data_IF_222407682890
#
_entry.id   IF_222407682890
#
_cell.length_a   1.000
_cell.length_b   1.000
_cell.length_c   1.000
_cell.angle_alpha   90.00
_cell.angle_beta   90.00
_cell.angle_gamma   90.00
#
_symmetry.space_group_name_H-M   'P 1'
#
loop_
_entity.id
_entity.type
_entity.pdbx_description
1 polymer ?
#
# COMPACT_ATOMS: atom_id res chain seq x y z
N UNK A 1 -11.93 3.94 -26.77
CA UNK A 1 -12.44 4.30 -25.68
C UNK A 1 -12.65 3.55 -24.90
N UNK A 2 -12.29 3.87 -23.47
CA UNK A 2 -13.00 2.89 -22.07
C UNK A 2 -13.10 3.94 -21.22
N UNK A 3 -13.58 3.39 -19.82
CA UNK A 3 -13.75 4.26 -18.91
C UNK A 3 -13.24 5.62 -18.46
N UNK A 4 -12.08 5.48 -18.73
CA UNK A 4 -10.77 6.44 -18.83
C UNK A 4 -10.95 8.07 -19.68
N UNK A 5 -11.72 7.67 -20.79
CA UNK A 5 -11.67 8.84 -21.76
C UNK A 5 -10.99 9.68 -21.98
N UNK A 6 -9.43 8.78 -21.92
CA UNK A 6 -8.41 9.58 -22.28
C UNK A 6 -7.95 10.57 -23.69
N UNK A 7 -8.79 9.98 -24.49
CA UNK A 7 -8.85 9.99 -26.06
C UNK A 7 -9.65 11.43 -26.13
N UNK A 8 -10.20 11.87 -25.35
CA UNK A 8 -11.07 13.21 -24.99
C UNK A 8 -10.32 14.51 -24.35
N UNK A 9 -9.24 14.49 -23.54
CA UNK A 9 -8.03 14.79 -23.14
C UNK A 9 -7.57 15.90 -24.27
N UNK A 10 -7.21 17.46 -24.02
CA UNK A 10 -6.54 17.97 -25.08
C UNK A 10 -5.24 17.64 -24.26
N UNK A 11 -4.43 16.51 -24.71
CA UNK A 11 -2.87 16.65 -24.29
C UNK A 11 -2.77 15.56 -25.26
N UNK A 12 -1.40 15.82 -25.72
CA UNK A 12 -0.61 15.56 -26.57
C UNK A 12 -0.11 13.80 -26.32
N UNK A 13 0.47 13.32 -27.23
CA UNK A 13 0.91 11.52 -26.65
C UNK A 13 2.38 11.84 -26.10
N UNK A 14 3.40 12.97 -26.38
CA UNK A 14 4.36 13.20 -25.94
C UNK A 14 4.15 13.80 -24.12
N UNK A 15 3.35 14.42 -24.18
CA UNK A 15 2.75 15.14 -22.61
C UNK A 15 2.01 13.60 -21.93
N UNK A 16 1.11 12.99 -22.37
CA UNK A 16 0.76 11.57 -21.67
C UNK A 16 1.75 10.85 -21.41
N UNK A 17 3.02 10.12 -22.23
CA UNK A 17 3.93 9.59 -22.33
C UNK A 17 4.64 10.44 -20.54
N UNK A 18 5.44 11.29 -21.00
CA UNK A 18 5.81 11.78 -19.06
C UNK A 18 4.90 12.43 -17.89
N UNK A 19 3.69 11.72 -18.60
CA UNK A 19 2.75 12.17 -17.06
C UNK A 19 2.87 10.39 -16.88
N UNK A 20 2.31 9.63 -17.59
CA UNK A 20 2.69 8.13 -17.07
C UNK A 20 3.92 7.93 -16.57
N UNK A 21 5.61 8.44 -16.67
CA UNK A 21 6.27 8.20 -16.82
C UNK A 21 6.87 8.61 -14.79
N UNK A 22 6.21 9.84 -14.78
CA UNK A 22 5.99 10.33 -13.73
C UNK A 22 5.22 10.09 -12.44
N UNK A 23 4.19 9.39 -12.38
CA UNK A 23 3.10 9.01 -11.92
C UNK A 23 3.88 7.72 -11.53
N UNK A 24 4.73 6.71 -12.65
CA UNK A 24 4.91 5.55 -12.40
C UNK A 24 5.98 5.27 -11.49
N UNK A 25 7.08 6.70 -11.26
CA UNK A 25 8.02 6.68 -10.42
C UNK A 25 7.53 7.29 -9.17
N UNK A 26 6.88 7.70 -8.99
CA UNK A 26 6.08 8.29 -7.61
C UNK A 26 5.39 7.28 -7.06
N UNK A 27 4.23 6.69 -7.81
CA UNK A 27 3.69 5.62 -7.25
C UNK A 27 4.86 4.37 -6.84
N UNK A 28 5.80 4.14 -7.59
CA UNK A 28 7.17 2.77 -6.70
C UNK A 28 7.50 3.22 -5.75
N UNK A 29 7.85 4.17 -6.06
CA UNK A 29 8.53 4.93 -4.33
C UNK A 29 7.95 5.07 -3.18
N UNK A 30 6.27 4.96 -3.28
CA UNK A 30 5.64 5.04 -2.14
C UNK A 30 5.23 4.09 -1.47
N UNK A 31 4.46 3.48 -2.85
CA UNK A 31 4.16 2.06 -2.47
C UNK A 31 4.66 0.45 -2.03
N UNK A 32 4.65 0.70 -0.50
CA UNK A 32 5.59 -0.53 0.35
C UNK A 32 4.65 -1.63 -0.03
N UNK A 33 3.16 -1.81 -0.04
CA UNK A 33 2.57 -2.93 0.21
C UNK A 33 2.87 -4.14 -0.67
N UNK A 34 2.46 -3.69 -2.03
CA UNK A 34 2.89 -4.09 -3.61
C UNK A 34 4.31 -4.83 -3.39
N UNK A 35 5.17 -5.05 -2.65
CA UNK A 35 6.11 -5.25 -2.48
C UNK A 35 6.81 -6.13 -1.13
N UNK A 36 5.55 -6.41 -0.74
CA UNK A 36 5.43 -7.86 0.45
C UNK A 36 4.42 -8.41 0.58
N UNK A 37 3.26 -8.35 -0.04
CA UNK A 37 2.40 -8.97 -0.23
C UNK A 37 2.20 -9.31 -1.89
N UNK A 38 1.46 -10.93 -2.17
CA UNK A 38 0.93 -11.28 -3.30
C UNK A 38 -0.17 -10.25 -3.80
N UNK A 39 0.44 -9.75 -5.33
CA UNK A 39 -0.27 -8.96 -5.80
C UNK A 39 -1.34 -10.02 -7.01
N UNK A 40 -2.40 -10.07 -6.82
CA UNK A 40 -3.23 -10.79 -7.49
C UNK A 40 -4.23 -9.93 -8.36
N UNK A 41 -3.68 -10.01 -10.36
CA UNK A 41 -4.85 -8.90 -11.14
C UNK A 41 -3.84 -8.45 -12.02
N UNK A 42 -3.98 -7.24 -12.68
CA UNK A 42 -5.44 -7.08 -12.95
C UNK A 42 -6.37 -8.27 -13.49
N UNK A 43 -7.88 -8.01 -12.46
CA UNK A 43 -8.68 -8.99 -12.87
C UNK A 43 -9.86 -8.00 -14.07
N UNK A 44 -9.64 -6.68 -14.42
CA UNK A 44 -10.00 -5.85 -14.94
C UNK A 44 -11.35 -5.36 -14.45
N UNK A 45 -12.08 -4.23 -14.86
CA UNK A 45 -13.00 -3.02 -14.47
C UNK A 45 -14.76 -3.96 -13.53
N UNK A 46 -14.92 -5.34 -14.51
CA UNK A 46 -15.85 -5.42 -14.26
C UNK A 46 -15.92 -6.67 -13.33
N UNK A 47 -14.31 -6.35 -11.78
CA UNK A 47 -14.31 -7.18 -11.06
C UNK A 47 -14.80 -6.51 -9.51
N UNK A 48 -15.60 -7.10 -9.42
CA UNK A 48 -16.48 -6.48 -8.35
C UNK A 48 -16.06 -7.25 -6.78
N UNK A 49 -15.66 -8.38 -6.65
CA UNK A 49 -15.60 -9.12 -5.27
C UNK A 49 -14.82 -10.10 -5.60
N UNK A 50 -13.77 -10.26 -4.32
CA UNK A 50 -13.14 -11.63 -4.38
C UNK A 50 -13.94 -12.68 -3.14
N UNK A 51 -13.74 -13.92 -3.79
CA UNK A 51 -14.64 -14.73 -3.45
C UNK A 51 -13.83 -15.09 -1.86
N UNK A 52 -14.44 -15.69 -0.81
CA UNK A 52 -13.84 -16.16 0.16
C UNK A 52 -13.70 -17.89 0.62
N UNK A 53 -14.49 -18.19 -0.52
CA UNK A 53 -14.62 -19.72 -0.41
C UNK A 53 -15.56 -20.03 1.03
N UNK A 54 -15.89 -18.87 1.85
CA UNK A 54 -16.76 -19.14 3.43
C UNK A 54 -18.08 -18.98 2.33
N UNK A 55 -19.24 -19.69 3.51
CA UNK A 55 -20.56 -19.67 3.06
C UNK A 55 -21.31 -19.03 5.26
N UNK A 56 -22.45 -18.53 4.74
CA UNK A 56 -23.38 -18.01 6.03
C UNK A 56 -24.94 -18.84 5.55
N UNK A 57 -25.10 -19.45 6.77
CA UNK A 57 -26.89 -20.11 6.75
C UNK A 57 -27.78 -18.81 6.65
N UNK A 58 -28.90 -18.85 5.50
CA UNK A 58 -29.74 -17.92 5.05
C UNK A 58 -31.29 -18.57 5.20
N UNK A 59 -32.29 -17.51 5.35
CA UNK A 59 -33.76 -18.14 5.82
C UNK A 59 -33.90 -19.07 4.43
N UNK A 60 -34.19 -20.23 4.60
CA UNK A 60 -34.81 -20.93 3.73
C UNK A 60 -36.26 -20.35 3.22
N UNK A 61 -36.41 -20.32 1.18
CA UNK A 61 -37.65 -19.63 0.90
C UNK A 61 -39.02 -20.68 0.83
N UNK A 62 -38.87 -21.98 1.74
CA UNK A 62 -39.33 -23.20 1.99
C UNK A 62 -39.13 -24.29 2.31
N UNK A 63 -40.07 -24.53 2.68
CA UNK A 63 -39.68 -26.26 3.73
C UNK A 63 -39.23 -27.08 3.14
N UNK A 64 -38.03 -28.07 3.96
CA UNK A 64 -37.52 -28.72 3.06
C UNK A 64 -36.33 -28.33 2.55
N UNK A 65 -36.09 -27.01 1.75
CA UNK A 65 -34.79 -25.97 1.04
C UNK A 65 -33.87 -25.73 2.16
N UNK A 66 -32.60 -25.90 1.97
CA UNK A 66 -31.12 -25.60 2.86
C UNK A 66 -30.67 -24.18 1.90
N UNK A 67 -30.71 -22.77 2.53
CA UNK A 67 -29.87 -21.85 1.67
C UNK A 67 -28.76 -20.87 2.17
N UNK A 68 -27.48 -21.55 1.77
CA UNK A 68 -26.44 -20.33 1.83
C UNK A 68 -26.18 -19.66 1.36
N UNK A 69 -25.57 -18.74 1.66
CA UNK A 69 -25.15 -17.19 0.90
C UNK A 69 -23.35 -17.29 1.25
N UNK A 70 -23.06 -16.99 -0.19
CA UNK A 70 -21.81 -17.08 -0.44
C UNK A 70 -21.06 -15.61 0.24
N UNK A 71 -20.17 -15.61 0.91
CA UNK A 71 -19.26 -14.86 1.14
C UNK A 71 -18.19 -14.03 -0.30
N UNK A 72 -18.19 -12.82 -0.23
CA UNK A 72 -16.76 -12.50 -1.34
C UNK A 72 -16.50 -10.84 -0.01
N UNK A 73 -15.65 -10.79 -0.14
CA UNK A 73 -14.80 -9.52 -0.13
C UNK A 73 -14.81 -8.49 -1.18
N UNK A 74 -15.60 -7.61 -1.26
CA UNK A 74 -16.08 -6.63 -2.53
C UNK A 74 -14.57 -5.35 -2.50
N UNK A 75 -14.67 -5.12 -3.79
CA UNK A 75 -13.89 -4.35 -4.00
C UNK A 75 -13.92 -2.90 -3.90
N UNK A 76 -12.98 -2.21 -3.52
CA UNK A 76 -13.07 -0.54 -3.40
C UNK A 76 -12.42 -0.16 -4.35
N UNK A 77 -13.01 1.12 -5.22
CA UNK A 77 -12.85 1.79 -6.33
C UNK A 77 -12.26 3.54 -5.34
N UNK A 78 -11.02 3.55 -5.13
CA UNK A 78 -10.25 5.06 -4.81
C UNK A 78 -10.29 5.98 -6.13
N UNK A 79 -10.45 6.83 -6.09
CA UNK A 79 -10.18 7.73 -7.21
C UNK A 79 -9.76 9.18 -6.87
N UNK A 80 -8.67 9.85 -6.94
CA UNK A 80 -7.72 10.98 -6.35
C UNK A 80 -7.57 11.77 -7.59
N UNK A 81 -8.99 12.99 -7.57
CA UNK A 81 -8.34 14.10 -8.66
C UNK A 81 -7.54 15.27 -8.61
N UNK A 82 -6.92 15.78 -9.79
CA UNK A 82 -6.01 16.57 -10.07
C UNK A 82 -6.20 16.92 -11.14
N UNK A 83 -5.53 18.44 -11.24
CA UNK A 83 -5.63 19.46 -12.20
C UNK A 83 -4.31 19.69 -12.85
N UNK A 84 -3.77 19.61 -14.13
CA UNK A 84 -2.77 20.36 -14.85
C UNK A 84 -3.15 21.28 -15.97
N UNK A 85 -1.91 22.42 -15.52
CA UNK A 85 -2.27 23.73 -16.54
C UNK A 85 -1.98 23.32 -18.02
N UNK A 86 -3.01 23.91 -18.62
CA UNK A 86 -2.48 23.72 -20.39
C UNK A 86 -1.27 24.00 -20.84
N UNK A 87 -0.70 25.09 -20.14
CA UNK A 87 0.82 25.74 -20.61
C UNK A 87 1.53 24.42 -19.93
N UNK A 88 1.78 23.71 -18.92
CA UNK A 88 2.79 22.95 -18.45
C UNK A 88 2.76 21.64 -19.69
N UNK A 89 1.36 21.39 -19.83
CA UNK A 89 0.87 20.07 -21.24
C UNK A 89 1.79 20.55 -22.55
N UNK A 90 1.19 21.57 -22.69
CA UNK A 90 1.37 22.03 -24.48
C UNK A 90 3.33 22.01 -24.58
N UNK A 91 3.79 23.17 -23.39
CA UNK A 91 5.10 23.06 -23.22
C UNK A 91 5.95 21.85 -23.94
N UNK A 92 5.65 20.43 -23.30
CA UNK A 92 5.75 19.48 -23.66
C UNK A 92 6.64 19.11 -25.17
N UNK A 93 5.19 19.60 -25.83
CA UNK A 93 5.65 19.93 -27.62
C UNK A 93 6.45 20.47 -28.02
N UNK A 94 6.58 21.85 -27.22
CA UNK A 94 7.86 22.46 -27.33
C UNK A 94 8.99 21.98 -26.81
N UNK A 95 9.14 21.08 -26.51
CA UNK A 95 10.59 20.34 -25.40
C UNK A 95 10.76 21.03 -24.03
N UNK A 96 9.88 21.25 -23.79
CA UNK A 96 10.25 21.19 -21.99
C UNK A 96 10.51 19.62 -21.77
N UNK A 97 11.74 19.98 -20.74
CA UNK A 97 12.00 19.38 -19.48
C UNK A 97 11.36 18.83 -18.41
N UNK A 98 10.73 20.02 -17.71
CA UNK A 98 10.64 20.42 -16.31
C UNK A 98 9.30 21.08 -16.38
N UNK A 99 8.55 20.87 -16.92
CA UNK A 99 6.86 20.39 -16.92
C UNK A 99 6.43 20.49 -15.93
N UNK A 100 5.56 21.02 -14.80
CA UNK A 100 4.99 21.50 -13.53
C UNK A 100 4.25 20.04 -13.28
N UNK A 101 4.44 18.74 -13.01
CA UNK A 101 3.63 17.66 -12.35
C UNK A 101 3.89 17.79 -11.22
N UNK A 102 3.99 18.64 -10.19
CA UNK A 102 3.76 18.37 -8.98
C UNK A 102 2.20 17.96 -8.42
N UNK A 103 1.30 18.64 -8.75
CA UNK A 103 -0.08 18.01 -8.61
C UNK A 103 -0.49 16.42 -8.81
N UNK A 104 0.06 15.93 -10.20
CA UNK A 104 0.17 14.78 -10.37
C UNK A 104 0.90 13.66 -9.50
N UNK A 105 1.98 14.11 -8.83
CA UNK A 105 3.02 13.72 -8.21
C UNK A 105 1.87 13.29 -6.40
N UNK A 106 1.88 14.38 -6.25
CA UNK A 106 0.67 15.04 -5.14
C UNK A 106 -0.69 13.98 -4.89
N UNK A 107 -0.99 13.65 -5.57
CA UNK A 107 -1.83 12.70 -5.74
C UNK A 107 -1.36 11.12 -6.41
N UNK A 108 -0.35 11.03 -6.98
CA UNK A 108 0.00 10.17 -7.10
C UNK A 108 0.46 9.19 -5.35
N UNK A 109 1.37 9.98 -4.25
CA UNK A 109 1.37 10.14 -3.07
C UNK A 109 0.61 9.50 -2.30
N UNK A 110 -0.70 10.26 -2.77
CA UNK A 110 -1.83 9.68 -1.75
C UNK A 110 -2.89 9.05 -2.19
N UNK A 111 -2.93 8.67 -3.52
CA UNK A 111 -3.37 7.09 -3.21
C UNK A 111 -2.74 6.21 -3.38
N UNK A 112 -1.17 6.49 -3.13
CA UNK A 112 0.01 5.16 -2.91
C UNK A 112 -0.30 5.16 -1.36
N UNK A 113 -0.63 6.25 -0.54
CA UNK A 113 -0.86 6.15 1.22
C UNK A 113 -1.80 5.59 1.30
N UNK A 114 -3.12 5.77 0.97
CA UNK A 114 -4.51 5.31 0.90
C UNK A 114 -4.23 3.70 1.01
N UNK A 115 -3.80 3.27 -0.53
CA UNK A 115 -3.43 1.33 -0.67
C UNK A 115 -2.88 0.72 0.42
N UNK A 116 -1.63 1.52 0.86
CA UNK A 116 -0.43 0.61 1.87
C UNK A 116 -1.69 0.43 3.13
N UNK A 117 -2.15 2.06 3.67
CA UNK A 117 -3.09 2.30 4.91
C UNK A 117 -3.95 1.30 4.92
N UNK A 118 -4.55 0.81 3.79
CA UNK A 118 -5.47 -0.13 3.64
C UNK A 118 -5.10 -1.70 3.99
N UNK A 119 -3.92 -2.03 3.41
CA UNK A 119 -3.33 -2.88 3.68
C UNK A 119 -2.78 -3.29 4.77
N UNK A 120 -1.66 -2.73 5.40
CA UNK A 120 -1.04 -2.39 7.03
C UNK A 120 -1.88 -2.41 7.95
N UNK A 121 -3.41 -0.96 7.90
CA UNK A 121 -3.73 -0.45 9.27
C UNK A 121 -5.07 -0.59 9.40
N UNK A 122 -5.41 -1.30 7.58
CA UNK A 122 -7.13 -1.73 7.95
C UNK A 122 -7.86 -0.32 7.19
N UNK A 123 -8.69 -0.66 6.46
CA UNK A 123 -10.03 -0.26 6.05
C UNK A 123 -11.53 -0.49 5.97
N UNK A 124 -11.58 -0.07 7.37
CA UNK A 124 -13.12 -0.77 8.26
C UNK A 124 -14.42 -0.36 7.09
N UNK A 125 -14.22 0.57 6.59
CA UNK A 125 -15.16 1.00 5.50
C UNK A 125 -15.54 0.08 4.42
N UNK A 126 -14.32 -0.33 3.56
CA UNK A 126 -14.72 -1.23 2.67
C UNK A 126 -14.31 -2.50 3.31
N UNK A 127 -14.58 -3.27 3.95
CA UNK A 127 -14.96 -4.49 5.37
C UNK A 127 -13.21 -5.23 4.87
N UNK A 128 -11.55 -3.66 5.05
CA UNK A 128 -10.61 -4.42 4.76
C UNK A 128 -10.19 -4.09 6.23
N UNK A 129 -9.73 -5.49 7.04
CA UNK A 129 -8.91 -5.69 8.39
C UNK A 129 -7.63 -5.01 8.60
N UNK A 130 -6.73 -5.09 7.37
CA UNK A 130 -5.51 -4.79 7.84
C UNK A 130 -4.32 -6.03 7.83
N UNK A 131 -3.11 -6.01 8.17
CA UNK A 131 -2.12 -6.80 8.34
C UNK A 131 -2.52 -6.66 10.17
N UNK A 132 -1.99 -5.56 10.69
CA UNK A 132 -1.87 -4.86 12.02
C UNK A 132 -2.82 -5.55 12.79
N UNK A 133 -4.01 -5.51 12.47
CA UNK A 133 -5.82 -5.88 13.38
C UNK A 133 -5.91 -7.42 12.84
N UNK A 134 -5.47 -7.97 11.87
CA UNK A 134 -5.50 -9.29 11.71
C UNK A 134 -4.27 -10.26 12.37
N UNK A 135 -3.16 -9.78 12.72
CA UNK A 135 -2.53 -10.25 13.12
C UNK A 135 -2.63 -11.06 14.68
N UNK A 136 -2.43 -12.06 14.72
CA UNK A 136 -2.56 -13.22 16.24
C UNK A 136 -1.60 -13.15 17.01
N UNK A 137 -0.62 -12.81 16.56
CA UNK A 137 0.99 -12.35 17.52
C UNK A 137 0.74 -11.07 17.91
N UNK A 138 1.45 -10.92 19.32
CA UNK A 138 1.44 -9.84 19.86
C UNK A 138 2.10 -8.78 19.47
N UNK A 139 1.87 -7.27 19.45
CA UNK A 139 2.75 -6.48 18.55
C UNK A 139 3.92 -6.10 19.72
N UNK A 140 4.88 -5.60 19.02
CA UNK A 140 6.19 -5.67 19.70
C UNK A 140 6.38 -4.20 19.62
N UNK A 141 6.36 -3.65 20.86
CA UNK A 141 6.91 -1.74 20.92
C UNK A 141 8.08 -1.77 20.72
N UNK A 142 8.22 -0.63 19.47
CA UNK A 142 9.73 -0.09 19.37
C UNK A 142 10.16 0.95 20.20
N UNK A 143 11.23 0.51 20.89
CA UNK A 143 12.18 1.34 22.00
C UNK A 143 12.57 2.74 21.60
N UNK A 144 12.34 3.27 22.23
CA UNK A 144 12.71 4.67 22.17
C UNK A 144 14.25 5.25 21.77
N UNK A 145 15.14 4.19 22.53
CA UNK A 145 16.58 4.13 22.09
C UNK A 145 16.83 3.18 20.95
N UNK A 146 17.32 3.89 19.66
CA UNK A 146 17.64 3.02 18.53
C UNK A 146 18.57 1.83 18.55
N UNK A 147 19.64 1.81 19.46
CA UNK A 147 20.35 0.73 19.40
C UNK A 147 19.59 -0.57 20.59
N UNK A 148 18.10 -0.49 20.73
CA UNK A 148 17.74 -1.42 20.82
C UNK A 148 16.70 -1.72 19.87
N UNK A 149 16.37 -1.40 18.52
CA UNK A 149 15.75 -1.69 17.62
C UNK A 149 15.97 -3.27 17.06
N UNK A 150 17.58 -3.59 16.87
CA UNK A 150 17.87 -5.24 16.36
C UNK A 150 17.08 -5.92 17.66
N UNK A 151 16.94 -5.75 18.82
CA UNK A 151 16.34 -6.80 19.59
C UNK A 151 14.92 -6.90 19.52
N UNK A 152 14.08 -5.87 19.33
CA UNK A 152 12.79 -5.46 18.95
C UNK A 152 12.57 -6.96 17.95
N UNK A 153 13.12 -5.84 16.71
CA UNK A 153 13.06 -6.91 15.26
C UNK A 153 13.24 -8.60 15.48
N UNK A 154 14.27 -8.91 16.10
CA UNK A 154 14.75 -10.32 16.70
C UNK A 154 13.23 -11.01 17.16
N UNK A 155 12.74 -10.37 18.34
CA UNK A 155 12.14 -10.84 18.85
C UNK A 155 10.64 -11.08 18.53
N UNK A 156 10.35 -9.90 17.10
CA UNK A 156 9.16 -10.34 16.64
C UNK A 156 9.60 -11.34 15.40
N UNK A 157 10.40 -11.28 14.84
CA UNK A 157 11.11 -12.49 13.67
C UNK A 157 10.99 -13.76 14.46
N UNK A 158 11.18 -14.08 16.05
CA UNK A 158 11.43 -14.92 16.59
C UNK A 158 9.98 -15.75 17.01
N UNK A 159 9.16 -14.40 17.03
CA UNK A 159 7.11 -15.13 17.30
C UNK A 159 7.05 -15.64 16.02
N UNK A 160 7.34 -14.99 15.03
CA UNK A 160 6.97 -15.67 13.79
C UNK A 160 7.93 -17.46 13.52
N UNK A 161 9.15 -17.33 13.61
CA UNK A 161 9.43 -18.93 13.85
C UNK A 161 8.61 -19.81 14.29
N UNK A 162 7.97 -19.17 15.72
CA UNK A 162 7.63 -19.89 16.98
C UNK A 162 5.89 -20.33 16.32
N UNK A 163 5.72 -19.51 15.66
CA UNK A 163 4.15 -19.61 14.62
C UNK A 163 4.25 -20.64 13.58
N UNK A 164 5.49 -20.91 13.26
CA UNK A 164 5.92 -22.00 12.39
C UNK A 164 5.70 -21.34 10.81
N UNK A 165 6.28 -20.13 10.45
CA UNK A 165 6.01 -18.85 9.85
C UNK A 165 7.84 -18.95 9.25
N UNK A 166 7.92 -19.72 8.21
CA UNK A 166 8.90 -19.44 7.49
C UNK A 166 8.93 -18.64 6.84
N UNK A 167 10.82 -17.77 6.75
CA UNK A 167 10.98 -16.60 5.70
C UNK A 167 10.48 -17.19 4.28
N UNK A 168 11.40 -16.08 2.99
CA UNK A 168 12.16 -14.87 3.41
C UNK A 168 11.30 -13.72 4.81
N UNK A 169 12.12 -13.64 5.62
CA UNK A 169 11.04 -12.31 6.43
C UNK A 169 11.76 -10.83 6.37
N UNK A 170 10.97 -10.15 5.71
CA UNK A 170 11.30 -8.34 5.90
C UNK A 170 10.47 -8.17 6.95
N UNK A 171 11.47 -6.10 7.24
CA UNK A 171 11.17 -5.33 7.88
C UNK A 171 10.60 -4.49 7.33
N UNK A 172 9.14 -4.19 7.73
CA UNK A 172 8.42 -2.64 7.27
C UNK A 172 8.98 -1.56 8.16
N UNK A 173 9.21 -0.59 7.43
CA UNK A 173 9.38 0.66 8.55
C UNK A 173 8.54 1.46 8.23
N UNK A 174 7.75 2.68 8.99
CA UNK A 174 6.89 3.74 8.88
C UNK A 174 8.14 4.94 8.86
N UNK A 175 7.52 5.93 8.17
CA UNK A 175 8.47 7.16 7.54
C UNK A 175 9.35 7.60 8.32
N UNK A 176 9.09 7.81 9.89
CA UNK A 176 9.92 8.11 10.52
C UNK A 176 10.95 7.18 11.26
N UNK A 177 10.24 6.13 11.69
CA UNK A 177 11.20 4.86 12.35
C UNK A 177 12.55 4.28 11.37
N UNK A 178 12.31 4.50 9.93
CA UNK A 178 13.18 4.28 8.93
C UNK A 178 13.95 5.86 8.59
N UNK A 179 13.90 6.51 8.96
CA UNK A 179 14.40 8.14 9.34
C UNK A 179 15.67 7.95 10.09
N UNK A 180 14.97 7.30 11.92
CA UNK A 180 15.65 7.19 12.74
C UNK A 180 16.62 6.43 12.31
N UNK A 181 16.16 5.27 11.64
CA UNK A 181 17.21 4.03 11.94
C UNK A 181 18.06 3.72 10.89
N UNK A 182 17.92 4.90 9.89
CA UNK A 182 18.93 5.12 8.46
C UNK A 182 20.09 6.37 8.95
N UNK A 183 19.47 7.50 10.26
CA UNK A 183 20.26 8.14 10.41
C UNK A 183 21.46 7.97 11.26
N UNK A 184 22.84 7.59 10.89
CA UNK A 184 23.40 7.08 11.82
C UNK A 184 23.85 8.36 13.01
N UNK A 185 23.60 7.20 14.22
CA UNK A 185 24.11 8.27 15.41
C UNK A 185 25.53 8.90 15.50
N UNK A 186 25.73 10.15 15.93
CA UNK A 186 27.07 10.87 15.99
C UNK A 186 28.62 9.71 16.32
N UNK A 187 28.12 8.82 16.93
CA UNK A 187 29.00 7.64 17.64
C UNK A 187 28.91 6.47 17.44
N UNK A 188 28.50 5.55 16.45
CA UNK A 188 27.45 4.44 15.91
C UNK A 188 27.65 3.21 15.46
N UNK A 189 27.68 2.14 15.42
CA UNK A 189 27.66 1.24 14.40
C UNK A 189 26.37 1.42 13.83
N UNK A 190 26.25 1.63 11.97
CA UNK A 190 25.06 1.40 11.36
C UNK A 190 24.07 0.14 11.79
N UNK A 191 23.11 0.81 12.56
CA UNK A 191 21.86 0.21 13.09
C UNK A 191 20.95 -0.09 11.92
N UNK A 192 20.78 0.22 11.44
CA UNK A 192 20.21 -0.02 9.56
C UNK A 192 21.10 -0.93 8.98
N UNK A 193 22.51 -1.81 9.09
CA UNK A 193 23.38 -2.99 8.58
C UNK A 193 23.00 -4.00 9.50
N UNK A 194 22.24 -3.52 11.12
CA UNK A 194 22.60 -4.41 11.99
C UNK A 194 20.90 -5.24 11.35
N UNK A 195 19.59 -4.26 11.33
CA UNK A 195 18.87 -4.59 10.93
C UNK A 195 18.42 -5.40 10.12
N UNK A 196 18.94 -5.55 8.52
CA UNK A 196 19.14 -5.90 7.21
C UNK A 196 20.07 -7.36 7.60
N UNK A 197 20.86 -6.97 8.38
CA UNK A 197 21.61 -8.62 9.02
C UNK A 197 20.33 -9.35 9.51
N UNK A 198 19.43 -9.26 10.42
CA UNK A 198 18.83 -9.96 10.81
C UNK A 198 17.51 -10.17 10.00
N UNK A 199 16.68 -9.91 9.15
CA UNK A 199 16.04 -9.97 8.38
C UNK A 199 16.42 -10.23 7.19
N UNK A 200 16.21 -11.14 6.04
CA UNK A 200 17.19 -12.07 4.81
C UNK A 200 16.05 -11.05 3.65
N UNK A 201 15.02 -10.98 3.55
CA UNK A 201 14.05 -10.10 2.71
C UNK A 201 14.11 -8.45 2.43
N UNK A 202 15.35 -8.21 3.79
CA UNK A 202 15.78 -7.20 3.73
C UNK A 202 14.50 -5.76 4.29
N UNK A 203 15.10 -4.42 4.45
CA UNK A 203 14.38 -3.25 4.75
C UNK A 203 13.23 -2.17 3.98
N UNK A 204 12.11 -2.64 4.15
CA UNK A 204 10.81 -1.68 3.35
C UNK A 204 10.45 -0.37 3.76
N UNK A 205 10.99 0.97 3.39
CA UNK A 205 10.31 2.00 3.65
C UNK A 205 9.13 2.06 3.00
N UNK A 206 8.08 2.23 4.09
CA UNK A 206 6.38 2.19 4.14
C UNK A 206 6.06 3.81 4.49
N UNK A 207 6.32 4.79 3.76
CA UNK A 207 6.47 6.28 4.81
C UNK A 207 4.41 5.96 5.12
N UNK A 208 3.45 6.07 5.30
CA UNK A 208 2.27 5.81 5.28
C UNK A 208 1.98 5.72 6.44
N UNK A 209 3.02 4.75 6.81
CA UNK A 209 2.47 4.47 8.36
C UNK A 209 3.50 4.50 9.73
N UNK A 210 3.00 4.84 10.56
CA UNK A 210 3.41 4.84 11.61
C UNK A 210 4.88 4.27 12.84
N UNK A 211 4.23 3.30 12.48
CA UNK A 211 5.20 1.91 13.54
C UNK A 211 6.21 1.35 12.60
N UNK A 212 6.25 0.10 12.77
CA UNK A 212 6.64 -0.89 11.57
C UNK A 212 5.78 -2.14 11.21
N UNK A 213 6.35 -3.42 11.02
CA UNK A 213 5.86 -4.76 10.65
C UNK A 213 7.18 -5.56 10.39
N UNK A 214 7.17 -6.91 11.25
CA UNK A 214 8.19 -8.30 10.67
C UNK A 214 7.05 -8.52 9.78
N UNK A 215 7.61 -9.47 8.94
CA UNK A 215 6.55 -10.69 8.32
C UNK A 215 6.88 -11.41 7.27
N UNK A 216 6.50 -12.39 6.89
CA UNK A 216 6.97 -13.45 6.03
C UNK A 216 6.34 -13.07 4.48
N UNK A 217 7.10 -13.24 3.51
CA UNK A 217 6.88 -13.15 2.24
C UNK A 217 6.97 -14.62 1.46
N UNK A 218 6.96 -15.54 1.83
CA UNK A 218 7.02 -17.23 1.87
C UNK A 218 5.93 -17.19 0.63
N UNK A 219 4.90 -16.08 0.63
CA UNK A 219 3.71 -16.67 -0.37
C UNK A 219 2.41 -16.96 0.10
N UNK A 220 1.42 -16.44 -0.33
CA UNK A 220 -0.02 -17.20 0.23
C UNK A 220 -0.62 -16.78 1.09
N UNK A 221 0.20 -15.71 2.23
CA UNK A 221 -0.34 -15.37 3.79
C UNK A 221 -1.19 -13.85 3.17
N UNK A 222 -0.45 -12.69 2.93
CA UNK A 222 -1.13 -11.78 2.41
C UNK A 222 -1.65 -11.34 0.76
N UNK A 223 -2.78 -11.62 0.37
CA UNK A 223 -3.14 -11.06 -1.05
C UNK A 223 -3.80 -9.86 -1.04
N UNK A 224 -3.45 -8.97 -2.10
CA UNK A 224 -3.88 -8.16 -2.64
C UNK A 224 -4.77 -7.75 -4.25
N UNK A 225 -5.65 -8.34 -4.29
CA UNK A 225 -6.46 -8.74 -5.44
C UNK A 225 -6.61 -7.67 -6.01
N UNK A 226 -6.42 -7.38 -7.44
CA UNK A 226 -6.65 -5.71 -8.08
C UNK A 226 -7.40 -5.96 -9.24
N UNK A 227 -8.59 -5.40 -9.21
CA UNK A 227 -9.67 -5.26 -10.55
C UNK A 227 -9.21 -4.41 -11.22
N UNK A 228 -9.43 -3.08 -11.24
CA UNK A 228 -8.24 -2.02 -12.10
C UNK A 228 -6.83 -1.88 -11.32
N UNK A 229 -6.05 -1.60 -11.97
CA UNK A 229 -4.80 -1.30 -11.95
C UNK A 229 -4.63 0.05 -11.66
N UNK A 230 -3.52 0.75 -11.31
CA UNK A 230 -3.40 2.62 -11.31
C UNK A 230 -3.62 3.04 -12.55
N UNK A 231 -4.93 3.70 -12.79
CA UNK A 231 -4.79 4.49 -14.00
C UNK A 231 -5.38 5.92 -13.89
N UNK A 232 -4.65 6.66 -14.87
CA UNK A 232 -4.93 7.96 -15.32
C UNK A 232 -6.17 7.89 -16.00
N UNK A 233 -7.41 8.97 -15.90
CA UNK A 233 -8.44 9.04 -16.75
C UNK A 233 -8.37 10.70 -16.63
N UNK A 234 -9.51 11.07 -18.09
CA UNK A 234 -9.97 12.29 -17.88
C UNK A 234 -10.98 12.87 -17.24
N UNK A 235 -11.23 13.77 -16.50
CA UNK A 235 -12.71 14.59 -16.23
C UNK A 235 -13.50 15.44 -17.62
N UNK A 236 -12.44 17.11 -17.02
CA UNK A 236 -13.06 17.93 -17.78
C UNK A 236 -12.08 18.66 -18.29
N UNK A 237 -11.97 19.58 -18.69
CA UNK A 237 -11.09 20.79 -19.00
C UNK A 237 -11.67 22.07 -19.22
N UNK A 238 -10.76 23.00 -19.15
CA UNK A 238 -11.31 24.56 -19.33
C UNK A 238 -10.09 25.21 -20.81
N UNK A 239 -10.48 26.58 -20.79
CA UNK A 239 -9.02 27.04 -21.39
C UNK A 239 -7.75 27.05 -20.63
N UNK A 240 -7.44 27.24 -19.50
CA UNK A 240 -6.44 27.30 -18.97
C UNK A 240 -5.89 25.74 -17.86
N UNK A 241 -6.83 24.80 -18.12
CA UNK A 241 -6.78 23.66 -17.15
C UNK A 241 -7.28 22.37 -17.54
N UNK A 242 -6.55 21.35 -17.43
CA UNK A 242 -7.31 19.98 -17.60
C UNK A 242 -7.29 19.09 -16.52
N UNK A 243 -8.31 18.46 -16.24
CA UNK A 243 -9.12 17.84 -14.47
C UNK A 243 -8.73 16.48 -15.18
N UNK A 244 -7.95 15.32 -14.22
CA UNK A 244 -7.76 14.05 -14.42
C UNK A 244 -7.66 13.86 -13.06
N UNK A 245 -7.86 12.42 -12.95
CA UNK A 245 -8.19 11.76 -11.91
C UNK A 245 -6.78 10.44 -12.24
N UNK A 246 -5.95 10.00 -10.91
CA UNK A 246 -5.59 8.34 -11.01
C UNK A 246 -7.32 7.70 -10.13
N UNK A 247 -7.14 6.38 -10.50
CA UNK A 247 -7.82 5.45 -10.05
C UNK A 247 -7.35 4.16 -10.27
N UNK A 248 -7.85 3.51 -8.98
CA UNK A 248 -7.85 1.97 -9.17
C UNK A 248 -8.58 0.96 -8.32
N UNK A 249 -8.80 0.17 -8.49
CA UNK A 249 -9.79 -0.91 -7.70
C UNK A 249 -9.21 -1.86 -7.16
N UNK A 250 -9.61 -2.43 -5.75
CA UNK A 250 -8.29 -3.32 -5.38
C UNK A 250 -9.46 -4.05 -3.96
N UNK A 251 -8.87 -4.86 -3.41
CA UNK A 251 -9.37 -5.97 -2.19
C UNK A 251 -8.25 -6.12 -1.16
N UNK A 252 -7.98 -6.14 -0.19
CA UNK A 252 -6.93 -6.61 0.56
C UNK A 252 -7.42 -8.17 1.31
N UNK A 253 -7.13 -9.35 1.11
CA UNK A 253 -7.23 -10.16 2.50
C UNK A 253 -5.92 -10.92 2.96
N UNK A 254 -5.89 -10.99 4.61
CA UNK A 254 -4.82 -11.86 5.18
C UNK A 254 -5.41 -13.38 5.56
N UNK A 255 -4.60 -13.75 5.18
CA UNK A 255 -5.12 -15.02 4.98
C UNK A 255 -4.70 -16.10 6.28
N UNK A 256 -3.58 -15.86 6.54
CA UNK A 256 -2.95 -16.30 7.74
C UNK A 256 -2.21 -15.37 9.00
N UNK A 257 -3.12 -15.39 10.35
CA UNK A 257 -3.09 -14.30 11.15
C UNK A 257 -1.75 -14.32 11.55
N UNK A 258 -1.19 -14.98 11.75
CA UNK A 258 0.55 -15.34 12.46
C UNK A 258 1.51 -15.23 11.38
N UNK A 259 1.19 -14.60 10.15
CA UNK A 259 2.57 -14.46 9.21
C UNK A 259 3.35 -12.65 9.03
N UNK A 260 2.32 -12.33 10.74
CA UNK A 260 2.93 -10.74 10.94
C UNK A 260 3.30 -10.43 12.03
N UNK A 261 4.23 -9.53 13.06
CA UNK A 261 3.74 -9.30 13.71
C UNK A 261 3.92 -7.61 13.46
N UNK A 262 3.40 -7.12 14.40
CA UNK A 262 3.09 -5.47 14.33
C UNK A 262 4.23 -4.86 15.10
N UNK A 263 5.00 -4.15 14.47
CA UNK A 263 6.17 -3.09 15.12
C UNK A 263 5.35 -1.70 15.91
N UNK A 264 4.30 -1.77 17.10
CA UNK A 264 4.31 -0.11 17.65
C UNK A 264 4.94 0.73 17.43
N UNK A 265 4.90 2.18 17.13
CA UNK A 265 5.60 3.49 16.82
C UNK A 265 6.15 3.71 18.43
N UNK A 266 7.23 4.13 18.71
CA UNK A 266 7.70 4.30 20.22
C UNK A 266 6.58 5.27 20.94
N UNK A 267 6.49 5.27 22.16
CA UNK A 267 5.62 6.22 22.49
C UNK A 267 5.98 7.37 22.91
N UNK A 268 5.58 8.69 21.67
CA UNK A 268 5.92 9.88 22.17
C UNK A 268 5.43 10.45 23.64
N UNK A 269 4.83 10.00 24.48
CA UNK A 269 4.62 10.67 25.67
C UNK A 269 5.85 10.53 26.83
N UNK A 270 6.92 10.17 26.18
CA UNK A 270 8.56 10.14 26.60
C UNK A 270 9.35 11.47 26.25
N UNK A 271 9.33 11.73 25.31
CA UNK A 271 10.55 12.41 24.48
C UNK A 271 9.97 13.82 24.38
N UNK A 272 9.22 13.97 25.99
CA UNK A 272 8.84 15.00 26.58
C UNK A 272 9.78 15.86 27.80
N UNK A 273 10.94 15.36 28.26
CA UNK A 273 11.49 15.70 29.49
C UNK A 273 12.99 16.20 29.17
#
# INVERSE_FOLDING_TARGET
MNNLHRELAPISDAAWAQIEDEASRTLKRYLAARRVVDVVGPKGPGYAAAGTGHTRPIEAPGEGIRSLLREAQPLVELRVPFTLTRQAIDDVERGSEDSDWQPLKDAARMLAFAEDRAVFEGYAAAGIGGIGKGSSNAAVPLPATLDDYPEAVARALNDLKLAGCNGPYVLVLGGDVYRAASGGNEEGYPIFHHLERIVDGGVIWAPAIAGGFVLTTRGGDFELDIGQDISIGYLSHSATTVELYLQESFTFRMLTSEAAVALAPPDESLSGL
#
